data_IF_973518627093
#
_entry.id   IF_973518627093
#
_cell.length_a   1.000
_cell.length_b   1.000
_cell.length_c   1.000
_cell.angle_alpha   90.00
_cell.angle_beta   90.00
_cell.angle_gamma   90.00
#
_symmetry.space_group_name_H-M   'P 1'
#
loop_
_entity.id
_entity.type
_entity.pdbx_description
1 polymer ?
#
# COMPACT_ATOMS: atom_id res chain seq x y z
N UNK A 1 33.25 -75.40 -24.15
CA UNK A 1 32.35 -74.81 -24.56
C UNK A 1 31.76 -73.69 -24.31
N UNK A 2 32.27 -72.34 -23.70
CA UNK A 2 32.16 -71.34 -25.32
C UNK A 2 31.13 -71.32 -25.78
N UNK A 3 30.52 -69.97 -25.81
CA UNK A 3 30.66 -68.60 -25.44
C UNK A 3 29.39 -67.69 -25.96
N UNK A 4 29.63 -66.34 -25.12
CA UNK A 4 29.11 -65.03 -25.63
C UNK A 4 27.77 -64.62 -26.15
N UNK A 5 26.99 -63.43 -25.56
CA UNK A 5 27.00 -62.41 -25.93
C UNK A 5 25.62 -61.52 -25.61
N UNK A 6 26.12 -60.16 -24.87
CA UNK A 6 25.36 -59.17 -24.82
C UNK A 6 24.01 -58.56 -24.91
N UNK A 7 23.34 -57.50 -24.42
CA UNK A 7 22.79 -56.55 -24.47
C UNK A 7 21.14 -56.85 -24.04
N UNK A 8 20.54 -56.06 -22.38
CA UNK A 8 20.15 -54.71 -22.68
C UNK A 8 20.21 -54.66 -21.45
N UNK A 9 20.42 -53.33 -20.96
CA UNK A 9 19.66 -52.17 -19.75
C UNK A 9 18.44 -51.53 -20.00
N UNK A 10 18.18 -51.89 -18.58
CA UNK A 10 16.76 -50.45 -18.08
C UNK A 10 16.72 -50.82 -16.64
N UNK A 11 17.60 -49.95 -16.05
CA UNK A 11 17.24 -49.82 -14.91
C UNK A 11 16.01 -48.56 -14.59
N UNK A 12 15.25 -48.95 -13.76
CA UNK A 12 13.70 -48.04 -13.57
C UNK A 12 14.43 -46.47 -13.17
N UNK A 13 14.62 -45.94 -13.69
CA UNK A 13 14.47 -44.37 -13.22
C UNK A 13 13.98 -43.76 -12.52
N UNK A 14 13.63 -43.83 -10.86
CA UNK A 14 13.00 -43.27 -10.29
C UNK A 14 13.51 -41.43 -10.82
N UNK A 15 12.59 -40.61 -11.46
CA UNK A 15 12.33 -39.15 -11.98
C UNK A 15 12.13 -38.86 -10.76
N UNK A 16 13.43 -38.67 -9.63
CA UNK A 16 14.12 -37.31 -8.49
C UNK A 16 13.31 -36.25 -9.83
N UNK A 17 11.71 -35.66 -9.69
CA UNK A 17 11.71 -34.06 -10.07
C UNK A 17 12.26 -33.35 -9.35
N UNK A 18 13.92 -32.54 -9.36
CA UNK A 18 14.17 -31.93 -8.99
C UNK A 18 13.37 -30.40 -9.01
N UNK A 19 12.84 -30.15 -8.10
CA UNK A 19 12.11 -28.73 -8.01
C UNK A 19 13.07 -27.88 -8.00
N UNK A 20 13.36 -27.29 -9.38
CA UNK A 20 14.55 -26.17 -9.29
C UNK A 20 14.18 -25.05 -8.34
N UNK A 21 13.83 -25.09 -7.45
CA UNK A 21 13.21 -23.30 -6.17
C UNK A 21 14.20 -22.39 -6.88
N UNK A 22 13.25 -21.35 -7.54
CA UNK A 22 13.57 -19.86 -7.37
C UNK A 22 14.07 -19.48 -6.49
N UNK A 23 15.55 -18.87 -6.38
CA UNK A 23 15.94 -17.72 -5.22
C UNK A 23 14.91 -17.06 -4.68
N UNK A 24 14.69 -17.18 -3.65
CA UNK A 24 13.43 -16.12 -2.24
C UNK A 24 14.15 -14.52 -2.77
N UNK A 25 13.71 -13.68 -2.50
CA UNK A 25 13.59 -12.34 -2.45
C UNK A 25 14.44 -12.00 -1.18
N UNK A 26 15.76 -11.95 -0.66
CA UNK A 26 16.44 -11.92 0.64
C UNK A 26 15.77 -10.77 1.44
N UNK A 27 15.46 -10.95 2.62
CA UNK A 27 14.71 -10.32 3.73
C UNK A 27 15.96 -8.97 4.18
N UNK A 28 15.14 -7.80 4.07
CA UNK A 28 16.11 -6.41 5.01
C UNK A 28 16.28 -6.78 6.26
N UNK A 29 17.25 -5.98 6.84
CA UNK A 29 17.88 -6.19 8.03
C UNK A 29 16.91 -6.02 9.47
N UNK A 30 15.30 -4.87 8.78
CA UNK A 30 14.94 -4.67 9.61
C UNK A 30 13.19 -5.12 9.42
N UNK A 31 13.53 -6.53 8.43
CA UNK A 31 12.41 -7.28 8.25
C UNK A 31 10.72 -7.88 9.15
N UNK A 32 10.10 -7.70 8.96
CA UNK A 32 9.11 -8.19 10.07
C UNK A 32 9.33 -9.79 10.43
N UNK A 33 9.36 -10.44 11.57
CA UNK A 33 9.92 -11.67 11.84
C UNK A 33 8.78 -12.64 12.02
N UNK A 34 7.20 -11.96 12.27
CA UNK A 34 6.19 -12.69 12.45
C UNK A 34 4.84 -11.49 12.11
N UNK A 35 3.50 -12.13 12.31
CA UNK A 35 2.55 -11.45 11.66
C UNK A 35 2.24 -10.18 13.10
N UNK A 36 3.15 -10.12 14.19
CA UNK A 36 2.82 -9.16 14.91
C UNK A 36 3.86 -7.86 15.04
N UNK A 37 4.71 -8.21 14.33
CA UNK A 37 6.12 -7.28 13.82
C UNK A 37 5.07 -6.79 12.69
N UNK A 38 4.62 -7.47 11.71
CA UNK A 38 3.92 -7.00 10.34
C UNK A 38 2.96 -6.21 10.60
N UNK A 39 1.67 -6.39 11.47
CA UNK A 39 0.70 -6.01 11.48
C UNK A 39 1.40 -4.41 12.56
N UNK A 40 1.99 -4.16 13.15
CA UNK A 40 2.72 -3.45 13.84
C UNK A 40 3.16 -2.05 12.36
N UNK A 41 4.30 -2.66 11.64
CA UNK A 41 4.37 -1.79 10.50
C UNK A 41 3.62 -1.30 9.56
N UNK A 42 2.65 -2.53 9.18
CA UNK A 42 1.20 -1.85 8.71
C UNK A 42 0.19 -0.90 8.96
N UNK A 43 0.10 -0.98 10.48
CA UNK A 43 -0.07 0.71 11.23
C UNK A 43 0.28 1.11 11.32
N UNK A 44 1.54 1.68 11.40
CA UNK A 44 2.80 2.29 11.29
C UNK A 44 2.71 3.51 9.80
N UNK A 45 2.13 2.30 8.71
CA UNK A 45 2.23 3.06 7.18
C UNK A 45 1.02 3.35 7.60
N UNK A 46 -0.15 3.41 7.61
CA UNK A 46 -1.62 3.64 7.69
C UNK A 46 -1.79 5.10 8.40
N UNK A 47 -1.02 4.50 10.05
CA UNK A 47 -0.97 6.01 10.42
C UNK A 47 -0.10 7.41 10.01
N UNK A 48 0.67 6.95 9.11
CA UNK A 48 1.61 7.87 8.56
C UNK A 48 0.48 8.30 7.09
N UNK A 49 -0.17 7.13 6.62
CA UNK A 49 -1.14 7.62 5.42
C UNK A 49 -2.24 8.80 5.78
N UNK A 50 -2.86 8.37 6.99
CA UNK A 50 -4.12 9.51 7.25
C UNK A 50 -3.18 10.87 7.71
N UNK A 51 -2.44 10.92 8.20
CA UNK A 51 -2.13 12.11 8.71
C UNK A 51 -1.52 12.85 7.80
N UNK A 52 -0.79 12.32 6.58
CA UNK A 52 -0.77 12.59 5.11
C UNK A 52 -1.93 13.53 4.61
N UNK A 53 -3.16 12.65 4.36
CA UNK A 53 -4.33 12.44 3.69
C UNK A 53 -4.94 13.95 4.50
N UNK A 54 -5.20 13.88 5.70
CA UNK A 54 -5.14 14.80 6.73
C UNK A 54 -5.00 16.68 6.30
N UNK A 55 -3.46 16.39 6.01
CA UNK A 55 -2.99 17.51 5.03
C UNK A 55 -3.16 18.09 4.11
N UNK A 56 -3.59 17.15 2.94
CA UNK A 56 -3.75 17.22 1.67
C UNK A 56 -5.15 17.95 1.56
N UNK A 57 -5.99 17.18 2.16
CA UNK A 57 -7.48 17.46 1.84
C UNK A 57 -8.05 18.99 2.16
N UNK A 58 -7.38 20.40 2.65
CA UNK A 58 -7.72 21.68 3.22
C UNK A 58 -7.14 22.12 1.55
N UNK A 59 -6.02 21.53 0.83
CA UNK A 59 -5.77 21.78 -0.40
C UNK A 59 -6.78 21.29 -1.64
N UNK A 60 -7.21 19.84 -1.35
CA UNK A 60 -8.23 19.74 -2.09
C UNK A 60 -9.47 20.60 -2.04
N UNK A 61 -10.15 20.49 -1.21
CA UNK A 61 -11.00 21.74 -0.39
C UNK A 61 -11.21 22.67 -1.08
N UNK A 62 -10.16 23.88 -1.18
CA UNK A 62 -9.85 24.96 -1.68
C UNK A 62 -10.05 24.67 -3.10
N UNK A 63 -9.28 24.00 -3.86
CA UNK A 63 -8.97 23.67 -5.32
C UNK A 63 -10.04 23.72 -5.80
N UNK A 64 -10.94 22.85 -5.18
CA UNK A 64 -12.54 22.58 -5.41
C UNK A 64 -13.33 23.48 -5.86
N UNK A 65 -14.67 23.36 -7.33
CA UNK A 65 -15.18 24.56 -7.05
C UNK A 65 -16.77 24.41 -7.14
N UNK A 66 -17.43 22.98 -7.32
CA UNK A 66 -18.36 22.61 -7.04
C UNK A 66 -19.05 22.61 -5.71
N UNK A 67 -19.97 23.16 -5.00
CA UNK A 67 -20.13 23.03 -3.89
C UNK A 67 -20.42 22.21 -2.68
N UNK A 68 -20.69 20.36 -3.22
CA UNK A 68 -21.16 19.24 -2.86
C UNK A 68 -19.76 18.81 -3.21
N UNK A 69 -18.65 19.09 -3.67
CA UNK A 69 -17.42 18.51 -3.70
C UNK A 69 -16.84 19.28 -2.46
N UNK A 70 -16.88 20.28 -2.44
CA UNK A 70 -16.15 21.16 -1.07
C UNK A 70 -16.80 20.32 -0.14
N UNK A 71 -18.17 20.29 0.15
CA UNK A 71 -19.04 19.88 0.95
C UNK A 71 -18.09 18.12 1.17
N UNK A 72 -18.42 17.62 0.66
CA UNK A 72 -17.80 16.11 0.97
C UNK A 72 -16.33 16.21 0.81
N UNK A 73 -15.46 16.71 0.70
CA UNK A 73 -13.81 16.71 1.18
C UNK A 73 -14.15 17.22 2.27
N UNK A 74 -14.74 18.28 2.82
CA UNK A 74 -14.72 18.56 4.57
C UNK A 74 -15.23 17.94 5.09
N UNK A 75 -16.03 17.27 5.44
CA UNK A 75 -16.48 16.12 5.44
C UNK A 75 -15.63 14.79 5.73
N UNK A 76 -14.97 14.28 4.43
CA UNK A 76 -14.09 13.04 4.52
C UNK A 76 -12.48 14.13 5.34
N UNK A 77 -12.68 14.93 5.64
CA UNK A 77 -11.30 15.52 6.64
C UNK A 77 -11.86 15.29 8.21
N UNK A 78 -12.96 15.51 8.55
CA UNK A 78 -13.28 15.44 9.86
C UNK A 78 -13.37 14.06 10.22
N UNK A 79 -13.70 12.97 9.12
CA UNK A 79 -13.56 10.59 9.05
C UNK A 79 -11.92 11.09 9.24
N UNK A 80 -11.07 11.32 8.79
CA UNK A 80 -9.77 11.14 8.55
C UNK A 80 -9.06 11.92 10.06
N UNK A 81 -9.81 12.72 10.07
CA UNK A 81 -9.14 13.31 11.71
C UNK A 81 -9.25 12.25 12.25
N UNK A 82 -10.66 11.76 13.11
CA UNK A 82 -10.76 10.44 13.92
C UNK A 82 -10.31 9.25 13.12
N UNK A 83 -9.92 8.91 12.23
CA UNK A 83 -9.25 7.57 11.96
C UNK A 83 -8.03 7.95 12.52
N UNK A 84 -7.60 8.63 12.35
CA UNK A 84 -5.76 9.34 13.04
C UNK A 84 -6.02 8.66 14.79
N UNK A 85 -7.16 9.48 15.35
CA UNK A 85 -7.34 8.76 16.71
C UNK A 85 -7.50 7.81 17.23
N UNK A 86 -7.93 6.95 16.22
CA UNK A 86 -8.78 5.30 16.08
C UNK A 86 -7.25 4.79 16.67
N UNK A 87 -6.37 5.21 15.04
CA UNK A 87 -5.11 4.57 15.03
C UNK A 87 -4.38 4.84 16.15
N UNK A 88 -4.75 5.82 17.23
CA UNK A 88 -3.51 6.19 18.11
C UNK A 88 -4.05 5.72 19.47
N UNK A 89 -5.69 5.24 20.09
CA UNK A 89 -6.15 4.25 20.42
C UNK A 89 -5.56 2.66 20.34
N UNK A 90 -5.41 2.16 18.86
CA UNK A 90 -4.75 0.75 18.42
C UNK A 90 -3.27 0.71 18.77
N UNK A 91 -2.52 2.14 18.73
CA UNK A 91 -1.18 1.87 19.23
C UNK A 91 -1.05 1.76 21.34
N UNK A 92 -2.12 2.77 22.00
CA UNK A 92 -2.28 2.81 23.12
C UNK A 92 -2.70 0.91 23.28
N UNK A 93 -3.32 0.45 23.18
CA UNK A 93 -3.68 -1.16 23.33
C UNK A 93 -2.99 -2.09 22.72
N UNK A 94 -1.36 -1.89 21.99
CA UNK A 94 -0.47 -2.54 21.85
C UNK A 94 0.23 -2.00 22.67
N UNK A 95 0.29 -0.92 23.78
CA UNK A 95 0.72 -0.69 24.72
C UNK A 95 2.40 0.08 24.13
N UNK A 96 2.22 0.42 22.83
CA UNK A 96 3.36 1.16 21.95
C UNK A 96 3.01 2.57 21.39
N UNK A 97 3.69 3.29 21.10
CA UNK A 97 3.99 4.59 21.47
C UNK A 97 3.58 4.58 19.87
N UNK A 98 2.48 5.37 19.25
CA UNK A 98 2.33 5.71 17.84
C UNK A 98 3.55 6.45 17.00
N UNK A 99 3.82 5.86 16.06
CA UNK A 99 5.01 5.90 15.19
C UNK A 99 4.18 6.05 13.75
N UNK A 100 4.58 6.94 12.83
CA UNK A 100 4.40 6.90 11.60
C UNK A 100 5.92 6.77 10.49
N UNK A 101 5.60 5.32 9.69
CA UNK A 101 6.21 5.01 8.41
C UNK A 101 5.77 5.74 7.41
N UNK A 102 6.75 6.38 6.60
CA UNK A 102 6.10 6.83 5.57
C UNK A 102 5.43 5.91 4.57
N UNK A 103 4.62 6.30 4.07
CA UNK A 103 4.17 4.69 3.28
C UNK A 103 4.28 5.70 1.80
N UNK A 104 4.87 4.79 0.87
CA UNK A 104 5.69 5.50 -0.46
C UNK A 104 4.42 5.48 -1.40
N UNK A 105 3.26 4.42 -1.26
CA UNK A 105 2.15 4.54 -2.29
C UNK A 105 0.96 5.54 -1.88
N UNK A 106 0.58 6.00 -0.45
CA UNK A 106 -0.05 7.13 -0.25
C UNK A 106 0.69 8.41 -0.60
N UNK A 107 1.49 8.70 -0.29
CA UNK A 107 2.78 9.87 -1.19
C UNK A 107 2.23 9.81 -2.44
N UNK A 108 2.95 8.93 -3.49
CA UNK A 108 2.45 8.79 -5.07
C UNK A 108 0.99 9.32 -5.30
N UNK A 109 0.17 8.99 -4.19
CA UNK A 109 -1.00 8.87 -5.13
C UNK A 109 -1.42 10.88 -4.28
N UNK A 110 -0.86 11.14 -3.64
CA UNK A 110 -0.95 12.78 -2.91
C UNK A 110 -0.32 13.28 -3.90
N UNK A 111 0.75 13.02 -4.76
CA UNK A 111 1.94 13.66 -5.71
C UNK A 111 0.83 13.99 -6.75
N UNK A 112 0.42 12.55 -7.46
CA UNK A 112 -0.43 12.61 -8.32
C UNK A 112 -1.87 14.15 -8.20
N UNK A 113 -2.45 13.33 -7.19
CA UNK A 113 -3.78 14.43 -6.94
C UNK A 113 -2.91 16.26 -7.14
N UNK A 114 -2.12 16.48 -7.22
CA UNK A 114 -0.90 17.69 -6.81
C UNK A 114 -1.00 17.86 -8.06
N UNK A 115 -0.51 16.97 -8.48
CA UNK A 115 0.09 17.31 -10.65
C UNK A 115 -1.50 17.79 -11.11
N UNK A 116 -2.73 16.91 -10.86
CA UNK A 116 -4.10 16.66 -11.42
C UNK A 116 -4.26 18.57 -11.16
N UNK A 117 -4.11 18.76 -10.09
CA UNK A 117 -4.98 20.44 -9.50
C UNK A 117 -3.76 21.31 -10.39
N UNK A 118 -2.66 21.16 -10.82
CA UNK A 118 -1.27 21.61 -11.36
C UNK A 118 -1.61 21.85 -13.07
N UNK A 119 -2.47 20.63 -13.22
CA UNK A 119 -2.61 20.55 -15.15
C UNK A 119 -3.95 20.75 -15.31
N UNK A 120 -5.02 21.09 -14.42
CA UNK A 120 -6.15 21.47 -15.12
C UNK A 120 -6.69 22.70 -14.49
N UNK A 121 -7.19 23.65 -15.00
CA UNK A 121 -7.95 25.09 -14.58
C UNK A 121 -8.88 24.72 -13.28
N UNK A 122 -9.16 26.04 -12.63
CA UNK A 122 -10.32 26.10 -11.98
C UNK A 122 -11.66 25.58 -12.23
N UNK A 123 -12.68 24.54 -11.99
CA UNK A 123 -13.68 24.53 -13.06
C UNK A 123 -14.21 22.65 -12.78
N UNK A 124 -15.10 22.75 -13.05
CA UNK A 124 -15.57 21.42 -13.72
C UNK A 124 -14.40 19.96 -14.13
N UNK A 125 -13.57 20.47 -15.16
CA UNK A 125 -12.66 19.89 -14.91
C UNK A 125 -11.43 19.14 -13.77
N UNK A 126 -11.12 20.04 -13.58
CA UNK A 126 -10.43 19.86 -12.07
C UNK A 126 -11.33 19.32 -11.21
N UNK A 127 -12.22 19.63 -10.87
CA UNK A 127 -13.54 18.92 -10.06
C UNK A 127 -13.34 17.61 -10.70
N UNK A 128 -13.62 17.02 -11.40
CA UNK A 128 -13.25 15.74 -12.05
C UNK A 128 -12.72 14.82 -11.63
N UNK A 129 -10.89 15.74 -11.63
CA UNK A 129 -9.48 15.36 -11.68
C UNK A 129 -9.49 15.16 -10.04
N UNK A 130 -9.96 15.72 -9.17
CA UNK A 130 -9.97 16.11 -7.91
C UNK A 130 -10.76 14.76 -7.32
N UNK A 131 -12.06 14.46 -8.16
CA UNK A 131 -12.71 13.33 -7.37
C UNK A 131 -12.20 11.91 -8.09
N UNK A 132 -11.26 12.08 -8.46
CA UNK A 132 -11.10 10.90 -9.85
C UNK A 132 -9.55 10.29 -8.30
N UNK A 133 -8.94 11.18 -8.20
CA UNK A 133 -7.46 11.57 -7.32
C UNK A 133 -7.80 11.38 -5.71
N UNK A 134 -8.89 11.37 -5.34
CA UNK A 134 -9.99 11.02 -3.92
C UNK A 134 -9.95 9.72 -4.00
N UNK A 135 -10.66 9.19 -4.84
CA UNK A 135 -11.37 7.86 -5.13
C UNK A 135 -9.80 6.82 -5.16
N UNK A 136 -8.87 7.19 -5.90
CA UNK A 136 -7.70 6.24 -5.95
C UNK A 136 -7.26 6.42 -4.22
N UNK A 137 -7.31 7.32 -3.45
CA UNK A 137 -6.76 7.64 -2.20
C UNK A 137 -7.73 6.22 -1.53
N UNK A 138 -8.90 6.15 -1.46
CA UNK A 138 -9.52 5.63 -0.82
C UNK A 138 -9.62 4.33 -0.83
N UNK A 139 -9.25 3.80 -2.00
CA UNK A 139 -8.96 2.37 -2.76
C UNK A 139 -7.54 1.99 -2.14
N UNK A 140 -6.66 2.44 -1.95
CA UNK A 140 -5.54 1.98 -1.41
C UNK A 140 -5.76 1.41 0.35
#
# INVERSE_FOLDING_TARGET
METKNAKKSTTKKTSTTSSKSTPKTPAKKDAAKDLKDLFEDSLKDIYWAEKALAKALPKMQKNATHPKLKKAIGDHLEETKEHVKRLEECFKLLKKKAQAKKCDAMQGLLDEGKSIMEETEPGAIRDAGIIAAAQKVETL
#
